data_IF_521486316606
#
_entry.id   IF_521486316606
#
_cell.length_a   1.000
_cell.length_b   1.000
_cell.length_c   1.000
_cell.angle_alpha   90.00
_cell.angle_beta   90.00
_cell.angle_gamma   90.00
#
_symmetry.space_group_name_H-M   'P 1'
#
loop_
_entity.id
_entity.type
_entity.pdbx_description
1 polymer ?
#
# COMPACT_ATOMS: atom_id res chain seq x y z
N UNK A 1 -15.98 4.88 -11.33
CA UNK A 1 -14.45 4.41 -10.83
C UNK A 1 -14.33 5.78 -9.77
N UNK A 2 -14.12 5.50 -8.18
CA UNK A 2 -13.90 6.43 -7.25
C UNK A 2 -12.63 7.09 -7.18
N UNK A 3 -12.20 8.45 -7.57
CA UNK A 3 -11.26 8.64 -7.43
C UNK A 3 -10.06 9.06 -6.46
N UNK A 4 -10.99 9.35 -5.06
CA UNK A 4 -11.05 8.72 -3.93
C UNK A 4 -9.78 7.60 -3.27
N UNK A 5 -10.63 6.18 -3.99
CA UNK A 5 -10.07 5.09 -3.17
C UNK A 5 -8.98 5.03 -4.13
N UNK A 6 -8.54 5.14 -5.42
CA UNK A 6 -6.86 5.41 -5.78
C UNK A 6 -6.31 6.20 -5.24
N UNK A 7 -6.30 7.05 -4.87
CA UNK A 7 -5.51 8.22 -3.86
C UNK A 7 -5.40 7.79 -2.51
N UNK A 8 -6.14 7.49 -1.95
CA UNK A 8 -6.35 7.02 -0.80
C UNK A 8 -5.21 5.51 -0.50
N UNK A 9 -5.10 4.63 -1.80
CA UNK A 9 -4.49 4.00 -1.92
C UNK A 9 -2.87 3.74 -2.06
N UNK A 10 -2.91 4.76 -2.75
CA UNK A 10 -1.51 5.67 -3.13
C UNK A 10 -1.02 6.31 -2.10
N UNK A 11 -1.79 7.01 -1.76
CA UNK A 11 -0.84 8.19 -0.40
C UNK A 11 -0.77 6.82 0.87
N UNK A 12 -1.49 5.94 1.39
CA UNK A 12 -1.27 4.65 1.93
C UNK A 12 -0.01 3.87 1.97
N UNK A 13 -0.03 3.77 0.34
CA UNK A 13 1.44 2.73 -0.03
C UNK A 13 2.44 4.07 0.23
N UNK A 14 2.46 5.28 0.16
CA UNK A 14 3.70 6.11 0.04
C UNK A 14 4.17 6.05 2.39
N UNK A 15 2.46 6.37 2.48
CA UNK A 15 3.34 6.46 4.06
C UNK A 15 3.66 5.00 4.85
N UNK A 16 2.87 3.72 4.12
CA UNK A 16 3.75 2.82 5.07
C UNK A 16 4.92 2.39 4.25
N UNK A 17 5.75 2.83 3.45
CA UNK A 17 6.52 2.67 2.48
C UNK A 17 7.55 3.43 3.50
N UNK A 18 6.89 5.01 3.49
CA UNK A 18 7.82 5.93 4.84
C UNK A 18 8.09 5.34 6.03
N UNK A 19 6.96 4.34 6.27
CA UNK A 19 7.26 3.93 8.22
C UNK A 19 8.37 2.47 8.30
N UNK A 20 8.66 2.22 6.67
CA UNK A 20 9.47 1.42 6.69
C UNK A 20 9.07 0.12 6.41
N UNK A 21 7.44 -0.09 6.15
CA UNK A 21 6.91 -1.04 5.50
C UNK A 21 7.23 -1.28 4.17
N UNK A 22 7.18 -3.15 3.79
CA UNK A 22 7.36 -3.37 2.50
C UNK A 22 6.04 -2.90 1.68
N UNK A 23 6.79 -2.28 0.74
CA UNK A 23 5.51 -1.57 -0.24
C UNK A 23 5.07 -2.75 -1.45
N UNK A 24 5.15 -4.19 -1.04
CA UNK A 24 4.69 -5.04 -2.33
C UNK A 24 3.88 -5.69 -1.24
N UNK A 25 3.11 -5.57 -0.28
CA UNK A 25 2.32 -5.81 0.43
C UNK A 25 1.30 -5.22 0.22
N UNK A 26 1.19 -4.19 0.09
CA UNK A 26 -0.51 -2.93 -0.50
C UNK A 26 -1.41 -4.13 -1.59
N UNK A 27 -0.65 -4.37 -2.60
CA UNK A 27 -0.86 -5.01 -3.81
C UNK A 27 -1.59 -6.07 -3.33
N UNK A 28 -1.22 -6.97 -2.66
CA UNK A 28 -1.03 -8.74 -2.26
C UNK A 28 -2.41 -8.77 -1.47
N UNK A 29 -2.29 -7.51 -0.53
CA UNK A 29 -3.55 -7.09 0.26
C UNK A 29 -4.30 -7.15 -0.24
N UNK A 30 -5.08 -5.86 -1.15
CA UNK A 30 -6.17 -5.88 -2.07
C UNK A 30 -6.31 -7.32 -3.17
N UNK A 31 -5.23 -7.86 -3.72
CA UNK A 31 -5.56 -9.28 -3.60
C UNK A 31 -6.40 -10.42 -3.65
N UNK A 32 -5.60 -10.22 -2.08
CA UNK A 32 -6.54 -11.37 -0.89
C UNK A 32 -8.03 -11.03 -0.61
N UNK A 33 -8.18 -9.67 -0.48
CA UNK A 33 -9.55 -9.09 -0.39
C UNK A 33 -10.43 -9.19 -1.30
N UNK A 34 -9.83 -9.39 -2.59
CA UNK A 34 -10.63 -9.36 -3.75
C UNK A 34 -10.89 -10.98 -4.35
N UNK A 35 -9.79 -11.97 -3.56
CA UNK A 35 -10.20 -13.49 -3.31
C UNK A 35 -11.61 -13.65 -2.26
N UNK A 36 -11.77 -12.74 -1.62
CA UNK A 36 -12.67 -13.17 -0.25
C UNK A 36 -13.91 -12.72 -0.91
N UNK A 37 -13.79 -11.68 -1.76
CA UNK A 37 -15.19 -10.98 -1.50
C UNK A 37 -15.71 -11.89 -3.27
N UNK A 38 -14.88 -12.92 -3.72
CA UNK A 38 -15.81 -13.96 -4.24
C UNK A 38 -16.83 -15.17 -3.90
N UNK A 39 -16.37 -15.25 -2.43
CA UNK A 39 -17.57 -16.25 -1.56
C UNK A 39 -18.91 -16.04 -1.20
N UNK A 40 -19.02 -14.71 -1.67
CA UNK A 40 -20.78 -14.05 -1.24
C UNK A 40 -21.48 -13.45 -2.65
N UNK A 41 -22.14 -13.90 -2.71
CA UNK A 41 -22.67 -12.33 -3.78
C UNK A 41 -23.07 -11.44 -3.58
N UNK A 42 -23.55 -11.51 -1.98
CA UNK A 42 -23.97 -10.38 -1.12
C UNK A 42 -23.16 -9.62 -0.76
N UNK A 43 -22.05 -9.88 -0.47
CA UNK A 43 -20.17 -9.27 0.10
C UNK A 43 -19.71 -8.17 -1.28
N UNK A 44 -19.92 -9.13 -2.64
CA UNK A 44 -19.77 -8.37 -3.70
C UNK A 44 -20.73 -7.71 -3.87
N UNK A 45 -21.62 -7.58 -3.64
CA UNK A 45 -22.61 -6.13 -3.94
C UNK A 45 -22.40 -4.99 -3.31
N UNK A 46 -22.47 -5.33 -1.75
CA UNK A 46 -22.55 -4.37 -0.44
C UNK A 46 -20.90 -3.63 -1.22
N UNK A 47 -19.86 -4.55 -1.01
CA UNK A 47 -18.44 -4.15 -1.91
C UNK A 47 -18.54 -3.39 -2.43
N UNK A 48 -19.33 -3.59 -4.00
CA UNK A 48 -19.39 -2.69 -4.76
C UNK A 48 -20.30 -1.36 -4.64
N UNK A 49 -20.86 -1.52 -4.11
CA UNK A 49 -22.29 -0.35 -3.26
C UNK A 49 -20.96 1.17 -2.66
N UNK A 50 -20.40 0.37 -2.02
CA UNK A 50 -19.22 1.38 -1.45
C UNK A 50 -17.82 1.71 -1.88
N UNK A 51 -17.49 0.91 -2.81
CA UNK A 51 -15.85 1.08 -3.63
C UNK A 51 -16.37 0.07 -5.00
N UNK A 52 -14.92 0.81 -5.80
CA UNK A 52 -14.97 -0.03 -7.04
C UNK A 52 -13.98 -0.79 -6.86
N UNK A 53 -14.03 -2.41 -7.79
CA UNK A 53 -13.67 -3.34 -7.54
C UNK A 53 -11.85 -3.41 -6.93
N UNK A 54 -11.29 -4.16 -6.17
CA UNK A 54 -10.64 -4.18 -5.71
C UNK A 54 -9.56 -4.75 -6.15
N UNK A 55 -9.97 -5.34 -7.71
CA UNK A 55 -8.98 -5.91 -8.99
C UNK A 55 -8.47 -4.64 -9.53
N UNK A 56 -8.91 -3.81 -9.60
CA UNK A 56 -8.55 -2.55 -10.57
C UNK A 56 -7.63 -1.57 -9.80
N UNK A 57 -7.85 -1.68 -8.69
CA UNK A 57 -7.05 -0.98 -7.35
C UNK A 57 -5.95 -1.72 -7.12
N UNK A 58 -5.84 -3.31 -7.36
CA UNK A 58 -4.22 -3.30 -7.06
C UNK A 58 -3.51 -3.78 -7.95
N UNK A 59 -3.78 -3.52 -9.54
CA UNK A 59 -3.61 -3.44 -11.14
C UNK A 59 -2.61 -2.04 -11.19
N UNK A 60 -3.39 -1.38 -10.20
CA UNK A 60 -2.85 0.25 -10.28
C UNK A 60 -1.59 0.47 -9.30
N UNK A 61 -1.96 0.03 -8.10
CA UNK A 61 -0.69 -0.18 -7.12
C UNK A 61 0.72 -0.91 -7.66
N UNK A 62 0.29 -1.70 -8.21
CA UNK A 62 1.27 -2.62 -9.14
C UNK A 62 2.23 -2.11 -9.93
N UNK A 63 1.37 -0.78 -10.88
CA UNK A 63 1.88 -0.21 -11.83
C UNK A 63 3.72 0.17 -11.47
N UNK A 64 4.63 -0.37 -12.66
CA UNK A 64 5.96 -0.04 -11.85
C UNK A 64 6.80 1.25 -11.53
N UNK A 65 6.06 2.58 -12.26
CA UNK A 65 6.24 3.49 -11.58
C UNK A 65 5.85 3.99 -10.04
N UNK A 66 5.05 3.28 -9.69
CA UNK A 66 4.49 3.78 -8.68
C UNK A 66 4.76 2.62 -7.46
N UNK A 67 5.47 1.54 -7.57
CA UNK A 67 6.47 0.44 -7.30
C UNK A 67 7.45 1.24 -6.86
N UNK A 68 7.83 1.83 -7.88
CA UNK A 68 9.10 2.42 -8.00
C UNK A 68 9.43 3.45 -6.68
N UNK A 69 8.64 4.49 -6.84
CA UNK A 69 8.56 5.68 -6.03
C UNK A 69 8.13 4.86 -4.35
N UNK A 70 7.45 4.09 -3.88
CA UNK A 70 7.25 3.83 -3.23
C UNK A 70 8.45 3.09 -2.39
N UNK A 71 9.31 2.21 -3.43
CA UNK A 71 10.32 1.60 -2.91
C UNK A 71 11.57 2.40 -2.65
N UNK A 72 11.89 3.66 -3.20
CA UNK A 72 12.55 4.53 -3.23
C UNK A 72 12.67 4.82 -1.42
N UNK A 73 11.10 5.29 -0.90
CA UNK A 73 11.07 5.77 0.27
C UNK A 73 10.81 4.67 1.14
N UNK A 74 10.95 3.30 0.92
CA UNK A 74 10.94 2.30 1.70
C UNK A 74 12.87 2.00 1.76
N UNK A 75 13.73 2.02 1.13
CA UNK A 75 14.89 1.78 1.11
C UNK A 75 15.58 3.08 1.68
N UNK A 76 15.06 4.27 1.74
CA UNK A 76 15.77 5.61 2.24
C UNK A 76 15.39 5.22 3.56
N UNK A 77 14.48 4.71 4.36
CA UNK A 77 14.14 4.39 5.72
C UNK A 77 15.34 3.52 6.15
N UNK A 78 15.05 2.41 5.28
CA UNK A 78 15.78 1.00 5.75
C UNK A 78 17.60 1.43 5.99
N UNK A 79 17.80 2.40 5.40
CA UNK A 79 19.18 2.95 4.66
C UNK A 79 19.70 4.01 5.96
N UNK A 80 18.48 4.48 6.41
CA UNK A 80 18.51 5.75 7.78
C UNK A 80 18.57 4.51 9.23
N UNK A 81 18.07 3.52 8.99
CA UNK A 81 17.92 2.38 10.51
C UNK A 81 19.07 1.36 10.17
N UNK A 82 20.29 1.75 9.66
CA UNK A 82 21.16 1.87 9.92
C UNK A 82 21.91 2.88 10.62
N UNK A 83 22.95 3.06 11.64
CA UNK A 83 22.66 3.21 12.84
C UNK A 83 23.91 4.63 12.58
N UNK A 84 23.86 5.38 11.28
CA UNK A 84 24.69 6.45 11.26
C UNK A 84 23.53 8.02 10.78
N UNK A 85 22.23 7.58 10.96
CA UNK A 85 21.29 8.61 10.39
C UNK A 85 19.86 8.65 11.03
N UNK A 86 19.85 8.30 12.00
CA UNK A 86 18.40 8.10 13.09
C UNK A 86 17.34 9.95 13.21
N UNK A 87 16.47 10.15 12.73
CA UNK A 87 16.00 11.37 12.64
C UNK A 87 15.65 11.71 14.25
N UNK A 88 15.71 10.90 15.53
CA UNK A 88 16.19 10.83 16.91
C UNK A 88 16.94 10.65 17.42
N UNK A 89 18.09 11.53 17.67
CA UNK A 89 19.37 11.02 18.09
C UNK A 89 19.58 10.29 20.17
N UNK A 90 18.12 10.01 20.34
CA UNK A 90 18.01 9.76 21.91
C UNK A 90 18.08 8.35 22.47
N UNK A 91 17.97 7.34 21.31
CA UNK A 91 18.12 6.04 21.87
C UNK A 91 19.19 5.06 20.81
N UNK A 92 20.24 5.59 20.40
CA UNK A 92 21.29 4.75 20.36
C UNK A 92 22.18 4.86 21.34
N UNK A 93 21.81 3.30 22.55
CA UNK A 93 22.98 3.11 23.07
C UNK A 93 24.04 2.71 22.73
#
# INVERSE_FOLDING_TARGET
>A
MCRQEIEADYIGMMLLAAAGYDPHEAPRALEKVGKMERKSTLEKLLSSLSHPSCKKRSQLLSQPRVMRKAMTLYTQVKGKNDCRTCFMPSTCR
#
